data_IF_544769046134
#
_entry.id   IF_544769046134
#
_cell.length_a   1.000
_cell.length_b   1.000
_cell.length_c   1.000
_cell.angle_alpha   90.00
_cell.angle_beta   90.00
_cell.angle_gamma   90.00
#
_symmetry.space_group_name_H-M   'P 1'
#
loop_
_entity.id
_entity.type
_entity.pdbx_description
1 polymer ?
#
# COMPACT_ATOMS: atom_id res chain seq x y z
N UNK A 1 21.27 4.32 1.61
CA UNK A 1 20.67 3.97 1.66
C UNK A 1 19.55 4.28 1.93
N UNK A 2 18.89 4.60 1.86
CA UNK A 2 17.76 5.00 1.71
C UNK A 2 17.05 4.00 2.43
N UNK A 3 16.63 3.92 3.45
CA UNK A 3 15.94 3.24 4.42
C UNK A 3 14.33 3.82 4.05
N UNK A 4 14.18 4.30 2.96
CA UNK A 4 13.10 4.05 2.95
C UNK A 4 11.65 3.63 1.92
N UNK A 5 12.08 2.56 1.38
CA UNK A 5 11.88 1.69 0.69
C UNK A 5 10.79 2.38 -0.38
N UNK A 6 10.78 3.45 -1.03
CA UNK A 6 9.70 3.95 -1.83
C UNK A 6 9.50 3.44 -3.08
N UNK A 7 10.35 2.77 -3.49
CA UNK A 7 10.05 1.69 -4.99
C UNK A 7 10.16 0.22 -4.58
N UNK A 8 8.85 0.05 -4.15
CA UNK A 8 8.65 -1.15 -3.97
C UNK A 8 7.37 -1.74 -4.37
N UNK A 9 7.07 -3.14 -4.91
CA UNK A 9 6.35 -3.26 -5.50
C UNK A 9 5.21 -4.06 -5.05
N UNK A 10 4.19 -4.00 -4.86
CA UNK A 10 3.05 -4.17 -4.31
C UNK A 10 2.19 -4.81 -4.84
N UNK A 11 1.86 -6.33 -4.27
CA UNK A 11 1.30 -7.37 -5.00
C UNK A 11 -0.26 -7.89 -3.85
N UNK A 12 -1.36 -8.55 -5.09
CA UNK A 12 -1.95 -8.81 -3.90
C UNK A 12 -2.12 -10.27 -3.66
N UNK A 13 -2.22 -10.23 -2.99
CA UNK A 13 -2.42 -11.53 -2.39
C UNK A 13 -3.52 -12.41 -1.69
N UNK A 14 -4.56 -11.96 -0.71
CA UNK A 14 -5.61 -11.85 -0.58
C UNK A 14 -6.54 -10.97 -0.03
N UNK A 15 -7.81 -10.76 0.17
CA UNK A 15 -8.14 -9.64 0.86
C UNK A 15 -7.92 -9.22 2.16
N UNK A 16 -7.05 -10.04 2.72
CA UNK A 16 -6.34 -9.76 4.04
C UNK A 16 -4.80 -9.30 4.11
N UNK A 17 -4.44 -9.22 2.77
CA UNK A 17 -3.04 -9.37 3.17
C UNK A 17 -2.49 -8.77 1.13
N UNK A 18 -1.29 -8.01 1.46
CA UNK A 18 -0.46 -7.72 0.16
C UNK A 18 0.69 -8.47 0.52
N UNK A 19 1.82 -8.69 -0.57
CA UNK A 19 2.98 -8.88 -0.76
C UNK A 19 4.15 -7.56 -0.96
N UNK A 20 4.72 -7.27 -0.16
CA UNK A 20 5.71 -6.28 -0.48
C UNK A 20 6.97 -6.20 -1.07
N UNK A 21 7.81 -6.18 -2.14
CA UNK A 21 8.65 -6.56 -2.99
C UNK A 21 9.51 -5.00 -2.63
N UNK A 22 10.53 -5.26 -2.17
CA UNK A 22 11.74 -4.12 -2.17
C UNK A 22 12.73 -3.74 -3.31
N UNK A 23 13.17 -3.12 -3.38
CA UNK A 23 14.42 -2.70 -4.75
C UNK A 23 15.41 -3.59 -4.43
N UNK A 24 15.74 -4.40 -3.66
CA UNK A 24 16.79 -5.77 -3.34
C UNK A 24 16.06 -6.98 -3.59
N UNK A 25 14.64 -7.04 -3.66
CA UNK A 25 13.92 -8.01 -3.82
C UNK A 25 13.63 -8.45 -2.46
N UNK A 26 14.02 -8.20 -1.39
CA UNK A 26 13.51 -8.79 -0.37
C UNK A 26 11.55 -8.72 -0.03
N UNK A 27 11.05 -9.85 0.28
CA UNK A 27 9.64 -10.23 0.20
C UNK A 27 9.35 -9.39 1.44
N UNK A 28 8.30 -9.33 1.80
CA UNK A 28 7.49 -8.76 3.33
C UNK A 28 5.47 -9.04 2.75
N UNK A 29 5.34 -9.95 3.82
CA UNK A 29 3.72 -10.15 4.11
C UNK A 29 2.87 -9.14 4.72
N UNK A 30 2.18 -8.20 4.39
CA UNK A 30 1.56 -7.38 5.10
C UNK A 30 0.44 -7.57 4.88
N UNK A 31 -0.48 -7.79 6.34
CA UNK A 31 -1.65 -8.43 6.59
C UNK A 31 -2.39 -6.91 7.60
N UNK A 32 -3.76 -7.27 6.90
CA UNK A 32 -4.55 -5.86 7.26
C UNK A 32 -5.40 -5.76 8.62
N UNK A 33 -5.25 -4.89 9.40
CA UNK A 33 -5.41 -3.48 8.91
C UNK A 33 -3.52 -3.24 8.81
N UNK A 34 -2.90 -2.52 7.95
CA UNK A 34 -2.28 -2.20 7.83
C UNK A 34 -2.26 -0.57 7.24
N UNK A 35 -1.22 0.11 7.64
CA UNK A 35 -1.10 2.06 7.20
C UNK A 35 -0.40 2.28 6.18
N UNK A 36 -0.96 3.20 4.92
CA UNK A 36 -0.40 3.86 4.19
C UNK A 36 -0.41 5.11 4.21
N UNK A 37 0.30 5.96 3.09
CA UNK A 37 -0.07 7.46 3.17
C UNK A 37 0.03 8.01 1.57
N UNK A 38 -0.38 9.01 1.79
CA UNK A 38 -0.27 9.50 0.81
C UNK A 38 -0.19 11.61 0.97
N UNK A 39 0.07 12.54 -0.30
CA UNK A 39 0.18 13.74 0.05
C UNK A 39 -1.27 14.11 0.00
N UNK A 40 -1.41 15.61 0.51
CA UNK A 40 -2.60 16.29 -0.01
C UNK A 40 -2.37 16.88 -0.97
N UNK A 41 -3.28 17.02 -1.94
CA UNK A 41 -3.24 18.09 -3.08
C UNK A 41 -2.32 19.15 -3.26
N UNK A 42 -1.42 19.76 -2.41
CA UNK A 42 -0.18 19.95 -2.79
C UNK A 42 0.69 19.85 -2.80
N UNK A 43 0.86 18.57 -1.99
CA UNK A 43 2.20 17.83 -1.74
C UNK A 43 2.93 18.66 -0.52
N UNK A 44 2.09 19.06 0.51
CA UNK A 44 2.77 19.90 1.61
C UNK A 44 2.44 19.11 2.94
N UNK A 45 1.66 18.16 2.85
CA UNK A 45 1.22 17.54 3.92
C UNK A 45 0.57 16.27 3.55
N UNK A 46 1.26 15.46 4.49
CA UNK A 46 0.98 13.72 4.30
C UNK A 46 -0.07 13.67 5.78
N UNK A 47 -0.69 12.25 4.84
CA UNK A 47 -2.10 12.16 5.72
C UNK A 47 -1.93 10.30 5.65
N UNK A 48 -2.00 10.07 6.91
CA UNK A 48 -2.13 8.83 6.91
C UNK A 48 -3.82 8.03 7.03
N UNK A 49 -3.60 6.67 6.55
CA UNK A 49 -4.79 6.23 6.02
C UNK A 49 -4.27 4.26 6.80
N UNK A 50 -5.54 3.96 7.41
CA UNK A 50 -5.64 2.62 7.67
C UNK A 50 -6.45 1.65 6.71
N UNK A 51 -6.01 0.91 5.89
CA UNK A 51 -6.54 0.38 4.97
C UNK A 51 -7.14 -1.11 5.51
N UNK A 52 -8.43 -1.62 5.45
CA UNK A 52 -9.14 -1.99 6.19
C UNK A 52 -9.26 -3.55 4.99
N UNK A 53 -8.92 -3.73 3.95
CA UNK A 53 -9.29 -4.86 3.31
C UNK A 53 -8.13 -4.59 2.06
N UNK A 54 -7.88 -5.26 1.09
CA UNK A 54 -7.58 -5.26 0.25
C UNK A 54 -8.54 -6.27 -1.41
N UNK A 55 -8.73 -5.54 -2.18
CA UNK A 55 -9.51 -6.49 -3.10
C UNK A 55 -8.33 -6.15 -4.61
N UNK A 56 -8.47 -7.18 -5.47
CA UNK A 56 -8.30 -7.16 -7.08
C UNK A 56 -9.63 -6.76 -7.99
N UNK A 57 -9.13 -5.96 -9.10
CA UNK A 57 -10.30 -5.62 -9.84
C UNK A 57 -9.91 -6.89 -10.96
N UNK A 58 -11.40 -6.50 -12.09
CA UNK A 58 -10.87 -7.63 -13.22
C UNK A 58 -9.67 -7.10 -13.96
N UNK A 59 -9.12 -5.99 -13.56
CA UNK A 59 -8.07 -5.71 -14.95
C UNK A 59 -6.68 -5.73 -13.92
N UNK A 60 -6.65 -6.71 -12.96
CA UNK A 60 -5.80 -7.19 -11.85
C UNK A 60 -5.06 -6.05 -10.90
N UNK A 61 -6.14 -4.45 -10.69
CA UNK A 61 -5.40 -4.02 -10.61
C UNK A 61 -5.68 -4.14 -8.58
N UNK A 62 -4.69 -3.22 -8.08
CA UNK A 62 -5.08 -3.61 -6.87
C UNK A 62 -5.57 -2.37 -5.94
N UNK A 63 -6.55 -2.73 -4.99
CA UNK A 63 -7.43 -1.59 -4.38
C UNK A 63 -7.64 -1.66 -3.03
N UNK A 64 -7.63 -0.82 -2.42
CA UNK A 64 -7.40 -0.71 -0.90
C UNK A 64 -8.85 -0.15 -0.50
N UNK A 65 -9.58 -0.71 0.71
CA UNK A 65 -10.98 -0.02 1.19
C UNK A 65 -10.39 0.39 2.70
N UNK A 66 -10.90 1.50 2.80
CA UNK A 66 -10.47 2.55 3.34
C UNK A 66 -11.85 3.59 3.59
N UNK A 67 -12.25 3.56 4.97
CA UNK A 67 -13.70 4.17 5.44
C UNK A 67 -14.69 3.83 4.71
N UNK A 68 -14.40 2.86 4.17
CA UNK A 68 -15.96 2.09 3.53
C UNK A 68 -15.42 2.72 2.04
N UNK A 69 -14.71 3.27 1.43
CA UNK A 69 -14.98 3.67 -0.02
C UNK A 69 -12.75 2.41 -0.65
N UNK A 70 -13.35 1.92 -2.07
CA UNK A 70 -12.23 1.79 -2.51
C UNK A 70 -11.64 2.86 -3.39
N UNK A 71 -9.82 2.59 -3.08
CA UNK A 71 -8.97 3.34 -3.69
C UNK A 71 -8.14 2.85 -4.38
N UNK A 72 -7.45 2.73 -5.24
CA UNK A 72 -6.00 2.38 -6.37
C UNK A 72 -5.03 2.10 -5.11
N UNK A 73 -4.00 1.54 -5.05
CA UNK A 73 -2.61 1.31 -4.31
C UNK A 73 -2.19 2.02 -4.90
N UNK A 74 -1.97 2.81 -6.09
CA UNK A 74 -0.76 3.56 -6.65
C UNK A 74 -1.02 5.36 -6.21
N UNK A 75 -2.56 5.09 -5.33
CA UNK A 75 -2.43 6.89 -4.85
C UNK A 75 -1.54 6.74 -2.96
N UNK A 76 -1.35 5.71 -2.81
CA UNK A 76 -0.45 5.77 -1.60
C UNK A 76 0.56 5.19 -1.67
N UNK A 77 1.56 5.49 -0.26
CA UNK A 77 2.94 4.80 0.03
C UNK A 77 2.43 4.04 1.32
N UNK A 78 3.27 2.91 0.87
CA UNK A 78 2.51 1.99 1.82
C UNK A 78 4.08 2.43 3.61
N UNK A 79 3.46 2.13 4.65
CA UNK A 79 4.53 2.89 5.23
C UNK A 79 4.72 1.21 5.91
N UNK A 80 6.18 0.61 5.19
CA UNK A 80 7.03 -0.69 5.50
C UNK A 80 8.20 -0.58 5.77
N UNK A 81 8.77 -1.10 6.82
CA UNK A 81 9.89 -1.12 6.98
C UNK A 81 10.55 -3.15 6.47
N UNK A 82 11.91 -2.75 5.65
CA UNK A 82 12.25 -4.32 5.72
C UNK A 82 13.44 -4.81 6.93
#
# INVERSE_FOLDING_TARGET
MDANDKNVAVKYCDHNSILVINASGKLRQVFTPFIVSANNANGTQRQVFIVDEVQSTKEDKLVYLINGKLYYHSLFTIEIHF
#
